data_IF_162325019934
#
_entry.id   IF_162325019934
#
_cell.length_a   1.000
_cell.length_b   1.000
_cell.length_c   1.000
_cell.angle_alpha   90.00
_cell.angle_beta   90.00
_cell.angle_gamma   90.00
#
_symmetry.space_group_name_H-M   'P 1'
#
loop_
_entity.id
_entity.type
_entity.pdbx_description
1 polymer ?
#
# COMPACT_ATOMS: atom_id res chain seq x y z
N UNK A 1 -12.96 38.04 10.87
CA UNK A 1 -11.78 38.05 8.92
C UNK A 1 -10.88 36.88 9.41
N UNK A 2 -10.89 35.75 8.86
CA UNK A 2 -10.00 34.80 9.20
C UNK A 2 -9.79 34.24 7.33
N UNK A 3 -8.60 34.12 6.68
CA UNK A 3 -8.09 33.77 5.29
C UNK A 3 -7.67 32.53 5.24
N UNK A 4 -8.90 31.37 4.63
CA UNK A 4 -8.87 30.04 4.32
C UNK A 4 -7.59 29.96 3.42
N UNK A 5 -6.24 29.37 3.77
CA UNK A 5 -5.55 29.40 3.56
C UNK A 5 -5.60 28.04 2.05
N UNK A 6 -5.96 27.97 0.84
CA UNK A 6 -6.09 26.54 0.08
C UNK A 6 -4.67 25.87 0.38
N UNK A 7 -4.75 24.66 0.71
CA UNK A 7 -3.08 23.65 0.39
C UNK A 7 -3.91 22.63 -1.22
N UNK A 8 -2.44 23.01 -1.49
CA UNK A 8 -1.81 21.73 -2.76
C UNK A 8 -1.73 22.11 -4.16
N UNK A 9 -1.52 23.28 -5.02
CA UNK A 9 -1.53 23.44 -6.23
C UNK A 9 0.36 23.39 -6.75
N UNK A 10 1.02 23.11 -5.68
CA UNK A 10 2.68 23.25 -5.85
C UNK A 10 3.51 21.92 -5.94
N UNK A 11 2.98 20.70 -5.41
CA UNK A 11 3.24 19.45 -4.89
C UNK A 11 3.72 18.94 -6.83
N UNK A 12 2.43 18.77 -7.83
CA UNK A 12 2.22 17.96 -9.14
C UNK A 12 3.12 18.35 -10.24
N UNK A 13 3.87 20.06 -10.11
CA UNK A 13 4.84 20.38 -10.88
C UNK A 13 6.41 19.93 -10.92
N UNK A 14 6.35 19.06 -9.54
CA UNK A 14 7.83 18.40 -9.46
C UNK A 14 8.05 17.12 -9.84
N UNK A 15 7.02 16.70 -10.60
CA UNK A 15 7.46 14.88 -10.92
C UNK A 15 7.78 15.10 -12.67
N UNK A 16 7.49 16.17 -13.66
CA UNK A 16 7.57 15.81 -14.78
C UNK A 16 8.83 17.07 -15.39
N UNK A 17 9.24 18.19 -14.39
CA UNK A 17 10.53 18.63 -14.47
C UNK A 17 11.81 18.01 -14.61
N UNK A 18 12.08 17.32 -14.08
CA UNK A 18 13.23 16.57 -14.87
C UNK A 18 13.28 15.38 -15.83
N UNK A 19 12.47 15.25 -17.02
CA UNK A 19 12.13 14.97 -17.80
C UNK A 19 12.89 16.21 -19.08
N UNK A 20 11.72 17.13 -18.68
CA UNK A 20 11.63 18.53 -19.69
C UNK A 20 12.92 19.08 -19.56
N UNK A 21 14.18 19.70 -18.10
CA UNK A 21 15.19 20.03 -18.43
C UNK A 21 16.29 19.05 -18.95
N UNK A 22 16.27 17.30 -18.64
CA UNK A 22 17.48 16.73 -19.21
C UNK A 22 16.84 16.36 -21.03
N UNK A 23 15.81 16.55 -21.24
CA UNK A 23 15.46 16.94 -22.97
C UNK A 23 15.86 17.81 -23.34
N UNK A 24 15.52 18.98 -22.51
CA UNK A 24 15.95 20.04 -23.29
C UNK A 24 17.48 20.07 -23.28
N UNK A 25 18.31 19.60 -21.75
CA UNK A 25 19.66 19.61 -22.20
C UNK A 25 20.14 18.66 -23.64
N UNK A 26 19.37 17.80 -23.18
CA UNK A 26 20.39 16.80 -24.63
C UNK A 26 20.15 17.13 -26.07
N UNK A 27 18.62 17.70 -26.48
CA UNK A 27 18.82 19.05 -27.59
C UNK A 27 19.64 19.99 -27.65
N UNK A 28 19.86 20.61 -26.76
CA UNK A 28 20.99 21.75 -26.56
C UNK A 28 22.55 21.23 -26.83
N UNK A 29 22.86 20.10 -26.62
CA UNK A 29 24.44 19.24 -26.72
C UNK A 29 23.88 19.28 -28.22
N UNK A 30 22.69 18.31 -29.22
CA UNK A 30 22.92 17.86 -30.18
C UNK A 30 23.04 19.24 -30.86
N UNK A 31 22.21 20.34 -30.88
CA UNK A 31 22.83 21.59 -31.61
C UNK A 31 24.44 21.84 -31.41
N UNK A 32 24.86 22.12 -30.34
CA UNK A 32 26.48 22.08 -30.14
C UNK A 32 27.03 21.11 -30.74
N UNK A 33 26.63 19.63 -30.77
CA UNK A 33 27.90 18.69 -31.68
C UNK A 33 27.45 19.06 -33.47
N UNK A 34 26.38 19.70 -34.09
CA UNK A 34 26.00 19.77 -35.45
C UNK A 34 26.80 21.28 -35.69
N UNK A 35 26.82 22.09 -34.85
CA UNK A 35 27.58 23.37 -34.89
C UNK A 35 29.13 23.31 -34.88
N UNK A 36 29.61 22.38 -34.16
CA UNK A 36 31.38 21.76 -34.34
C UNK A 36 31.47 21.22 -35.46
N UNK A 37 30.47 20.21 -36.20
CA UNK A 37 30.58 19.48 -37.31
C UNK A 37 30.63 20.80 -38.44
N UNK A 38 29.79 21.36 -38.42
CA UNK A 38 29.78 22.71 -39.45
C UNK A 38 31.09 23.48 -39.43
N UNK A 39 31.62 23.83 -38.63
CA UNK A 39 32.77 24.48 -38.07
C UNK A 39 33.95 24.20 -39.17
N UNK A 40 33.79 22.59 -38.25
CA UNK A 40 34.86 21.53 -38.47
C UNK A 40 35.25 20.87 -40.18
N UNK A 41 33.68 20.99 -40.59
CA UNK A 41 33.82 20.91 -42.35
C UNK A 41 34.31 21.58 -42.69
N UNK A 42 34.54 23.22 -42.59
CA UNK A 42 35.25 24.25 -43.15
C UNK A 42 36.88 24.13 -43.22
N UNK A 43 37.43 22.94 -42.60
CA UNK A 43 38.82 22.70 -42.80
C UNK A 43 39.07 21.30 -43.44
N UNK A 44 40.03 21.23 -44.57
CA UNK A 44 40.49 20.08 -45.40
C UNK A 44 41.08 19.07 -44.36
N UNK A 45 41.74 19.21 -43.38
CA UNK A 45 42.90 18.76 -42.32
C UNK A 45 41.37 17.73 -41.32
N UNK A 46 40.45 18.21 -41.46
CA UNK A 46 39.02 17.83 -39.82
C UNK A 46 38.35 17.07 -40.52
N UNK A 47 37.82 17.41 -41.42
CA UNK A 47 36.26 17.13 -42.65
C UNK A 47 36.36 15.37 -42.09
N UNK A 48 37.19 14.41 -42.36
CA UNK A 48 37.25 13.25 -41.32
C UNK A 48 36.31 13.60 -39.75
N UNK A 49 36.64 13.80 -39.62
CA UNK A 49 36.03 14.50 -37.61
C UNK A 49 34.65 14.87 -37.31
N UNK A 50 34.50 15.78 -38.76
CA UNK A 50 33.33 16.59 -38.92
C UNK A 50 32.00 15.49 -39.39
N UNK A 51 32.46 14.18 -39.56
CA UNK A 51 31.60 13.39 -40.17
C UNK A 51 31.28 12.62 -39.38
N UNK A 52 32.77 12.22 -38.58
CA UNK A 52 31.93 11.35 -37.76
C UNK A 52 31.38 11.78 -36.04
N UNK A 53 31.51 13.60 -36.28
CA UNK A 53 30.51 13.81 -35.02
C UNK A 53 28.84 13.70 -35.61
N UNK A 54 28.94 13.95 -37.16
CA UNK A 54 27.44 13.74 -37.61
C UNK A 54 26.47 12.39 -37.25
N UNK A 55 27.57 11.13 -37.28
CA UNK A 55 26.54 10.02 -37.19
C UNK A 55 26.44 9.86 -35.93
N UNK A 56 27.17 10.65 -34.56
CA UNK A 56 26.99 10.36 -33.08
C UNK A 56 25.74 11.35 -32.73
N UNK A 57 25.21 12.20 -33.55
CA UNK A 57 24.29 13.14 -33.33
C UNK A 57 22.83 12.76 -33.06
N UNK A 58 22.72 11.56 -33.81
CA UNK A 58 21.14 10.55 -33.44
C UNK A 58 20.96 10.35 -31.79
N UNK A 59 22.11 10.07 -31.58
CA UNK A 59 21.96 9.73 -29.93
C UNK A 59 21.34 10.73 -28.74
N UNK A 60 21.92 11.83 -29.00
CA UNK A 60 21.38 12.89 -27.92
C UNK A 60 20.14 13.53 -28.90
N UNK A 61 19.57 13.14 -29.83
CA UNK A 61 18.57 13.84 -30.38
C UNK A 61 17.63 12.97 -29.84
N UNK A 62 17.62 11.48 -30.11
CA UNK A 62 16.65 10.45 -29.78
C UNK A 62 16.24 10.29 -28.73
N UNK A 63 17.18 10.69 -27.71
CA UNK A 63 17.16 10.30 -26.05
C UNK A 63 16.36 11.68 -25.72
N UNK A 64 16.67 12.69 -26.79
CA UNK A 64 15.99 14.19 -26.33
C UNK A 64 14.79 14.07 -26.51
N UNK A 65 14.24 13.82 -27.80
CA UNK A 65 12.43 13.95 -28.10
C UNK A 65 12.17 12.54 -27.25
N UNK A 66 12.72 11.60 -26.91
CA UNK A 66 11.79 10.75 -25.97
C UNK A 66 11.34 11.24 -25.00
N UNK A 67 12.83 12.00 -24.06
CA UNK A 67 11.85 12.22 -22.73
C UNK A 67 11.35 13.42 -22.84
N UNK A 68 10.83 13.97 -24.07
CA UNK A 68 10.37 15.27 -23.90
C UNK A 68 8.36 14.52 -24.45
N UNK A 69 8.76 13.43 -25.26
CA UNK A 69 7.86 12.91 -25.39
C UNK A 69 6.55 11.97 -24.15
N UNK A 70 7.80 11.26 -23.30
CA UNK A 70 7.39 11.12 -21.50
C UNK A 70 6.86 12.14 -20.72
N UNK A 71 7.60 13.58 -21.01
CA UNK A 71 7.42 14.28 -20.48
C UNK A 71 5.45 15.07 -20.97
N UNK A 72 5.34 14.97 -22.14
CA UNK A 72 3.94 14.88 -23.04
C UNK A 72 3.03 14.35 -22.33
N UNK A 73 3.62 13.28 -22.62
CA UNK A 73 2.25 12.08 -21.99
C UNK A 73 2.41 12.02 -20.92
N UNK A 74 2.72 12.35 -19.52
CA UNK A 74 2.73 12.28 -18.17
C UNK A 74 1.78 13.66 -17.86
N UNK A 75 2.31 14.81 -18.93
CA UNK A 75 1.26 15.86 -18.64
C UNK A 75 -0.14 15.81 -19.27
N UNK A 76 -0.15 14.92 -19.97
CA UNK A 76 -1.62 14.46 -20.76
C UNK A 76 -2.38 13.95 -19.92
N UNK A 77 -1.66 12.63 -19.55
CA UNK A 77 -2.51 11.41 -18.79
C UNK A 77 -2.47 12.31 -17.20
N UNK A 78 -2.06 13.20 -16.96
CA UNK A 78 -2.58 13.91 -15.50
C UNK A 78 -3.49 14.72 -15.59
N UNK A 79 -3.56 15.30 -16.81
CA UNK A 79 -4.56 16.60 -17.35
C UNK A 79 -6.53 15.22 -17.78
N UNK A 80 -5.70 14.32 -18.35
CA UNK A 80 -7.65 13.83 -18.55
C UNK A 80 -7.82 13.05 -17.07
N UNK A 81 -7.17 13.12 -16.17
CA UNK A 81 -7.76 12.45 -14.54
C UNK A 81 -8.33 13.47 -14.26
N UNK A 82 -8.14 14.75 -14.46
CA UNK A 82 -9.19 15.73 -13.45
C UNK A 82 -10.35 16.16 -13.87
N UNK A 83 -11.06 15.69 -14.93
CA UNK A 83 -12.41 16.06 -15.59
C UNK A 83 -13.30 14.73 -15.22
N UNK A 84 -12.71 14.74 -14.53
CA UNK A 84 -14.60 13.76 -13.36
C UNK A 84 -14.99 15.19 -12.43
N UNK A 85 -15.97 15.09 -12.64
CA UNK A 85 -17.06 16.25 -12.44
C UNK A 85 -17.43 15.89 -11.00
N UNK A 86 -16.98 16.71 -9.84
CA UNK A 86 -17.52 16.48 -8.58
C UNK A 86 -18.91 16.69 -8.10
N UNK A 87 -19.54 15.40 -8.23
CA UNK A 87 -20.70 15.50 -7.63
C UNK A 87 -21.05 15.93 -6.45
N UNK A 88 -21.42 17.40 -6.05
CA UNK A 88 -21.68 17.58 -4.86
C UNK A 88 -22.76 17.13 -4.26
N UNK A 89 -22.98 16.25 -3.13
CA UNK A 89 -24.37 15.42 -2.71
C UNK A 89 -24.24 16.62 -1.85
N UNK A 90 -26.08 17.37 -1.94
CA UNK A 90 -25.99 18.27 -0.98
C UNK A 90 -26.36 17.49 0.13
N UNK A 91 -25.76 18.10 1.42
CA UNK A 91 -25.90 17.75 3.01
C UNK A 91 -27.52 18.17 2.93
N UNK A 92 -28.55 17.70 3.04
CA UNK A 92 -29.54 17.96 4.19
C UNK A 92 -29.13 17.51 5.86
N UNK A 93 -29.78 18.31 6.67
CA UNK A 93 -29.31 18.16 7.66
C UNK A 93 -30.56 16.65 8.54
N UNK A 94 -30.56 16.45 9.49
CA UNK A 94 -31.04 15.01 9.80
C UNK A 94 -32.38 15.53 10.58
N UNK A 95 -33.20 15.00 10.03
CA UNK A 95 -34.94 15.21 10.42
C UNK A 95 -34.75 14.46 11.52
N UNK A 96 -35.53 14.93 12.98
CA UNK A 96 -35.14 14.38 13.97
C UNK A 96 -36.70 13.44 13.84
N UNK A 97 -36.81 12.52 13.58
CA UNK A 97 -38.09 11.51 14.08
C UNK A 97 -38.02 11.84 15.14
N UNK A 98 -39.72 11.63 15.99
CA UNK A 98 -39.96 11.30 17.00
C UNK A 98 -40.42 9.91 17.14
N UNK A 99 -39.75 9.00 18.03
CA UNK A 99 -39.81 7.75 18.56
C UNK A 99 -41.45 6.96 18.77
N UNK A 100 -42.16 6.49 18.00
CA UNK A 100 -43.15 5.76 18.35
C UNK A 100 -42.84 5.13 19.56
N UNK A 101 -44.16 4.88 20.67
CA UNK A 101 -44.08 3.80 21.97
C UNK A 101 -43.71 2.56 21.77
N UNK A 102 -43.41 1.91 22.46
CA UNK A 102 -43.19 0.12 22.43
C UNK A 102 -44.79 -0.48 22.88
N UNK A 103 -44.87 -1.54 21.93
CA UNK A 103 -45.59 -2.42 21.56
C UNK A 103 -44.74 -3.51 21.89
N UNK A 104 -44.70 -4.42 23.22
CA UNK A 104 -43.83 -5.91 23.16
C UNK A 104 -44.88 -6.55 22.50
N UNK A 105 -44.36 -7.29 21.25
CA UNK A 105 -45.47 -8.63 20.61
C UNK A 105 -44.49 -9.72 21.73
N UNK A 106 -45.38 -10.57 22.35
CA UNK A 106 -44.92 -11.92 23.26
C UNK A 106 -45.03 -12.76 21.59
N UNK A 107 -44.05 -13.20 21.34
CA UNK A 107 -44.46 -14.29 19.72
C UNK A 107 -42.97 -15.29 20.57
N UNK A 108 -43.20 -16.54 19.97
CA UNK A 108 -43.06 -17.83 21.12
C UNK A 108 -41.58 -18.09 20.17
N UNK A 109 -40.61 -18.39 21.51
CA UNK A 109 -38.95 -18.82 21.58
C UNK A 109 -39.60 -19.88 19.96
N UNK A 110 -38.58 -19.31 18.87
CA UNK A 110 -38.51 -20.35 17.70
C UNK A 110 -37.21 -20.99 17.97
N UNK A 111 -37.02 -22.17 18.06
CA UNK A 111 -35.53 -22.85 18.13
C UNK A 111 -34.65 -22.63 17.91
N UNK A 112 -34.05 -22.11 18.45
CA UNK A 112 -31.86 -21.54 17.76
C UNK A 112 -31.45 -23.05 18.03
N UNK A 113 -31.37 -23.81 16.55
CA UNK A 113 -30.16 -24.86 16.69
C UNK A 113 -29.44 -24.33 17.74
N UNK A 114 -28.60 -25.45 18.21
CA UNK A 114 -27.39 -25.01 19.00
C UNK A 114 -25.73 -24.78 18.10
N UNK A 115 -26.21 -25.47 17.22
CA UNK A 115 -24.90 -25.39 15.95
C UNK A 115 -24.57 -23.61 15.66
N UNK A 116 -25.06 -22.67 15.75
CA UNK A 116 -25.53 -21.56 15.36
C UNK A 116 -24.82 -21.11 16.90
N UNK A 117 -25.07 -20.96 17.70
CA UNK A 117 -24.46 -20.48 19.02
C UNK A 117 -23.18 -20.29 19.77
N UNK A 118 -22.74 -21.56 19.42
CA UNK A 118 -21.43 -22.06 19.06
C UNK A 118 -20.59 -21.72 18.53
N UNK A 119 -20.67 -22.14 17.65
CA UNK A 119 -19.53 -21.02 16.36
C UNK A 119 -19.48 -19.47 16.93
N UNK A 120 -20.83 -18.92 16.91
CA UNK A 120 -20.10 -17.45 17.72
C UNK A 120 -19.93 -17.39 19.02
N UNK A 121 -19.86 -18.10 20.23
CA UNK A 121 -19.30 -17.72 21.47
C UNK A 121 -17.59 -18.20 21.38
N UNK A 122 -17.54 -19.08 20.50
CA UNK A 122 -16.34 -19.89 20.28
C UNK A 122 -14.85 -18.79 19.12
N UNK A 123 -15.69 -17.61 18.80
CA UNK A 123 -15.18 -16.54 18.25
C UNK A 123 -15.19 -15.45 19.71
N UNK A 124 -15.36 -15.09 20.47
CA UNK A 124 -15.01 -14.40 21.37
C UNK A 124 -14.16 -14.19 22.06
N UNK A 125 -13.04 -15.51 22.15
CA UNK A 125 -12.44 -15.53 23.16
C UNK A 125 -11.34 -14.78 23.05
N UNK A 126 -11.04 -13.51 23.18
CA UNK A 126 -10.03 -12.82 23.53
C UNK A 126 -8.52 -13.34 24.38
N UNK A 127 -7.60 -13.73 23.60
CA UNK A 127 -6.17 -14.17 24.23
C UNK A 127 -5.70 -12.47 25.23
N UNK A 128 -5.65 -13.19 25.96
CA UNK A 128 -5.27 -12.52 27.58
C UNK A 128 -3.48 -11.88 27.35
N UNK A 129 -3.11 -12.98 26.41
CA UNK A 129 -1.60 -12.94 26.53
C UNK A 129 -1.30 -12.93 24.81
N UNK A 130 -0.19 -12.43 24.17
CA UNK A 130 0.63 -12.51 23.21
C UNK A 130 1.32 -13.98 23.02
N UNK A 131 0.03 -14.57 21.71
CA UNK A 131 0.75 -16.10 21.46
C UNK A 131 0.38 -15.96 19.44
N UNK A 132 0.80 -17.09 19.23
CA UNK A 132 0.43 -17.35 17.49
C UNK A 132 -0.79 -17.11 17.62
N UNK A 133 -2.10 -17.57 18.45
CA UNK A 133 -3.53 -17.73 18.67
C UNK A 133 -4.18 -16.30 18.09
N UNK A 134 -3.37 -15.40 18.61
CA UNK A 134 -3.80 -13.71 18.31
C UNK A 134 -3.55 -13.46 16.97
N UNK A 135 -2.37 -14.17 16.56
CA UNK A 135 -2.37 -13.75 14.80
C UNK A 135 -3.20 -14.80 14.38
N UNK A 136 -3.71 -15.81 14.42
CA UNK A 136 -4.77 -16.96 13.50
C UNK A 136 -6.28 -16.04 13.99
N UNK A 137 -6.51 -15.00 15.03
CA UNK A 137 -7.89 -14.75 15.72
C UNK A 137 -8.25 -13.88 14.80
N UNK A 138 -7.20 -12.55 14.13
CA UNK A 138 -7.34 -11.39 13.86
C UNK A 138 -7.20 -11.16 12.34
N UNK A 139 -7.75 -10.50 11.40
CA UNK A 139 -8.13 -9.93 10.13
C UNK A 139 -6.78 -9.82 9.72
N UNK A 140 -6.35 -9.18 8.62
CA UNK A 140 -5.03 -8.98 7.57
C UNK A 140 -5.32 -7.50 7.91
N UNK A 141 -5.95 -6.36 8.09
CA UNK A 141 -5.98 -5.49 8.63
C UNK A 141 -5.46 -4.89 9.75
N UNK A 142 -5.97 -5.86 10.91
CA UNK A 142 -5.68 -5.45 12.16
C UNK A 142 -3.95 -6.23 12.08
N UNK A 143 -3.72 -7.42 11.56
CA UNK A 143 -2.36 -7.86 11.79
C UNK A 143 -1.16 -6.26 11.60
N UNK A 144 -1.82 -5.77 9.93
CA UNK A 144 -1.14 -4.19 9.91
C UNK A 144 -1.43 -3.25 10.71
N UNK A 145 -2.28 -2.91 11.27
CA UNK A 145 -2.30 -1.89 12.46
C UNK A 145 -1.78 -2.15 13.77
N UNK A 146 -1.70 -3.61 14.20
CA UNK A 146 -0.52 -4.43 15.03
C UNK A 146 0.92 -3.84 15.05
N UNK A 147 1.85 -4.42 13.80
CA UNK A 147 2.78 -4.15 13.14
C UNK A 147 2.96 -2.59 13.08
N UNK A 148 1.60 -1.83 12.60
CA UNK A 148 2.07 -0.22 12.72
C UNK A 148 2.55 0.42 14.25
N UNK A 149 1.61 -0.20 14.91
CA UNK A 149 1.51 0.19 16.65
C UNK A 149 2.67 -0.20 16.89
N UNK A 150 3.43 -1.51 16.36
CA UNK A 150 4.61 -1.73 17.31
C UNK A 150 6.03 -0.97 16.85
N UNK A 151 6.00 -0.52 15.38
CA UNK A 151 6.77 0.27 15.16
C UNK A 151 6.25 1.97 15.93
N UNK A 152 5.44 2.50 15.80
CA UNK A 152 5.45 3.49 16.74
C UNK A 152 5.94 3.49 18.26
N UNK A 153 5.66 2.23 18.91
CA UNK A 153 6.47 1.92 20.05
C UNK A 153 7.65 1.98 20.26
N UNK A 154 8.56 1.74 18.77
CA UNK A 154 10.05 1.65 18.80
C UNK A 154 10.28 3.09 18.29
N UNK A 155 9.46 4.01 18.60
CA UNK A 155 9.62 5.47 18.34
C UNK A 155 10.12 6.32 16.96
N UNK A 156 9.30 5.23 15.81
CA UNK A 156 8.92 5.50 14.36
C UNK A 156 7.93 6.96 14.45
N UNK A 157 7.64 7.64 13.71
CA UNK A 157 6.27 8.29 13.29
C UNK A 157 6.04 7.01 11.70
N UNK A 158 4.80 6.85 12.13
CA UNK A 158 4.21 6.15 11.18
C UNK A 158 2.85 6.60 10.56
N UNK A 159 3.26 6.36 9.36
CA UNK A 159 2.04 6.35 8.02
C UNK A 159 1.60 5.44 7.61
N UNK A 160 0.16 4.80 7.98
CA UNK A 160 -0.47 4.10 7.17
C UNK A 160 -1.24 4.00 5.78
N UNK A 161 -0.97 3.47 4.67
CA UNK A 161 -1.85 3.67 3.32
C UNK A 161 -3.51 3.17 3.51
N UNK A 162 -4.10 4.08 3.13
CA UNK A 162 -5.38 3.78 2.96
C UNK A 162 -5.31 2.56 1.38
N UNK A 163 -6.19 2.27 1.48
CA UNK A 163 -6.62 1.00 -0.08
C UNK A 163 -6.50 1.76 -1.25
N UNK A 164 -6.14 0.86 -2.14
CA UNK A 164 -5.45 0.88 -3.54
C UNK A 164 -4.19 0.55 -3.80
N UNK A 165 -3.56 0.84 -5.18
CA UNK A 165 -2.76 0.18 -6.13
C UNK A 165 -1.97 1.20 -5.36
N UNK A 166 -1.05 1.09 -4.61
CA UNK A 166 -0.36 1.86 -3.69
C UNK A 166 1.21 1.41 -3.89
N UNK A 167 1.74 0.55 -4.49
CA UNK A 167 2.62 -0.20 -4.77
C UNK A 167 3.39 -0.75 -3.88
N UNK A 168 2.45 -1.73 -3.08
CA UNK A 168 2.90 -2.33 -2.23
C UNK A 168 3.57 -2.58 -0.99
N UNK A 169 3.41 -0.37 -0.34
CA UNK A 169 4.02 -0.08 0.87
C UNK A 169 2.51 -0.25 1.57
N UNK A 170 2.71 -0.93 3.00
CA UNK A 170 1.57 -0.59 3.98
C UNK A 170 1.84 0.40 4.61
N UNK A 171 3.05 0.47 5.42
CA UNK A 171 3.48 1.57 6.34
C UNK A 171 5.01 2.47 5.97
N UNK A 172 4.83 3.74 6.02
CA UNK A 172 5.41 4.09 5.84
C UNK A 172 6.18 4.48 7.21
N UNK A 173 7.48 4.41 7.38
CA UNK A 173 8.07 4.63 8.45
C UNK A 173 9.13 6.31 8.81
N UNK A 174 9.03 7.14 9.42
CA UNK A 174 9.80 8.49 9.41
C UNK A 174 10.40 8.51 11.07
N UNK A 175 11.32 9.44 10.60
CA UNK A 175 11.98 9.58 11.75
C UNK A 175 12.11 10.87 12.25
N UNK A 176 11.94 11.84 13.85
CA UNK A 176 11.60 12.70 13.94
C UNK A 176 12.62 13.64 13.57
N UNK A 177 14.14 13.07 13.26
CA UNK A 177 14.93 13.65 12.85
C UNK A 177 15.59 13.71 11.39
N UNK A 178 14.75 13.72 10.55
CA UNK A 178 15.04 13.32 8.97
C UNK A 178 14.05 13.61 8.28
N UNK A 179 14.16 14.69 7.18
CA UNK A 179 12.88 14.88 6.20
C UNK A 179 12.78 13.55 5.40
N UNK A 180 11.46 13.04 4.80
CA UNK A 180 10.79 11.95 4.37
C UNK A 180 10.67 10.78 5.35
N UNK A 181 10.75 9.66 4.30
CA UNK A 181 10.43 7.80 4.72
C UNK A 181 11.74 7.61 4.58
N UNK A 182 12.41 6.84 6.04
CA UNK A 182 13.58 6.43 6.29
C UNK A 182 12.92 5.08 5.95
N UNK A 183 12.12 4.38 5.89
CA UNK A 183 11.91 3.03 5.82
C UNK A 183 10.48 2.67 5.23
N UNK A 184 10.23 1.37 5.50
CA UNK A 184 8.71 1.11 4.65
C UNK A 184 8.64 -0.44 5.42
N UNK A 185 7.54 -0.70 5.53
CA UNK A 185 7.08 -1.78 5.84
C UNK A 185 5.88 -2.22 5.46
N UNK A 186 6.18 -3.69 4.62
CA UNK A 186 5.15 -4.80 3.57
C UNK A 186 4.86 -5.42 4.60
N UNK A 187 3.35 -5.95 4.99
CA UNK A 187 2.59 -6.97 5.51
C UNK A 187 1.75 -7.94 4.91
N UNK A 188 2.14 -8.81 5.44
CA UNK A 188 1.55 -10.70 4.90
C UNK A 188 0.91 -11.32 5.76
N UNK A 189 -0.45 -11.06 6.00
CA UNK A 189 -0.85 -11.64 6.70
C UNK A 189 -1.65 -13.37 6.30
N UNK A 190 -0.46 -14.19 6.23
CA UNK A 190 -0.79 -15.45 5.57
C UNK A 190 -0.61 -16.52 6.49
N UNK A 191 -1.46 -17.66 6.29
CA UNK A 191 -1.41 -18.58 7.29
C UNK A 191 -1.17 -19.62 5.99
N UNK A 192 -0.19 -20.48 6.80
CA UNK A 192 0.21 -21.99 5.78
C UNK A 192 1.51 -21.49 4.57
N UNK A 193 0.93 -20.23 3.76
CA UNK A 193 1.83 -20.25 2.69
C UNK A 193 3.47 -19.98 3.03
N UNK A 194 4.33 -20.66 2.78
CA UNK A 194 5.56 -19.30 3.33
C UNK A 194 5.70 -18.12 2.06
N UNK A 195 6.40 -17.30 2.37
CA UNK A 195 7.34 -16.05 1.87
C UNK A 195 8.44 -16.75 0.99
N UNK A 196 8.49 -16.59 -0.27
CA UNK A 196 9.52 -17.18 -0.70
C UNK A 196 9.93 -15.57 -1.15
N UNK A 197 11.88 -15.83 -2.08
CA UNK A 197 12.19 -15.11 -2.97
C UNK A 197 11.29 -14.49 -4.02
N UNK A 198 10.52 -14.72 -4.68
CA UNK A 198 9.70 -13.79 -5.12
C UNK A 198 9.05 -12.36 -4.39
N UNK A 199 8.31 -12.90 -3.54
CA UNK A 199 7.81 -11.54 -2.77
C UNK A 199 8.96 -10.87 -2.11
N UNK A 200 9.98 -11.15 -1.80
CA UNK A 200 11.31 -10.61 -1.80
C UNK A 200 11.63 -9.51 -2.43
N UNK A 201 11.53 -10.26 -3.77
CA UNK A 201 11.88 -9.13 -4.91
C UNK A 201 10.81 -8.42 -5.62
N UNK A 202 9.63 -8.65 -5.28
CA UNK A 202 8.77 -7.73 -5.54
C UNK A 202 8.82 -6.89 -4.95
N UNK A 203 9.02 -6.84 -3.42
CA UNK A 203 9.33 -5.63 -2.12
C UNK A 203 10.62 -4.92 -2.57
N UNK A 204 11.62 -5.30 -3.04
CA UNK A 204 12.69 -4.53 -3.06
C UNK A 204 12.59 -3.59 -4.43
N UNK A 205 12.08 -4.28 -5.19
CA UNK A 205 11.38 -3.40 -6.72
C UNK A 205 10.83 -2.30 -5.91
N UNK A 206 9.61 -2.29 -5.00
CA UNK A 206 9.00 -1.25 -4.43
C UNK A 206 10.29 -0.23 -3.42
N UNK A 207 10.81 -0.68 -2.57
CA UNK A 207 12.12 0.19 -2.08
C UNK A 207 12.65 0.98 -3.37
N UNK A 208 13.19 0.40 -4.14
CA UNK A 208 13.87 0.59 -5.41
C UNK A 208 13.40 1.90 -5.34
N UNK A 209 12.03 1.64 -6.24
CA UNK A 209 11.23 2.79 -6.64
C UNK A 209 11.00 3.99 -6.02
N UNK A 210 10.95 3.53 -4.40
CA UNK A 210 10.40 4.64 -3.87
C UNK A 210 11.64 5.65 -3.05
N UNK A 211 13.08 5.31 -3.23
CA UNK A 211 14.15 5.48 -3.11
C UNK A 211 14.62 5.23 -1.57
N UNK A 212 14.10 3.94 -1.33
CA UNK A 212 14.66 3.46 0.38
C UNK A 212 15.16 2.22 0.33
N UNK A 213 16.38 2.86 1.27
CA UNK A 213 17.34 1.19 0.98
C UNK A 213 17.04 0.27 2.07
N UNK A 214 16.03 0.31 3.11
CA UNK A 214 15.78 -0.71 4.17
C UNK A 214 14.52 -0.69 4.16
N UNK A 215 14.19 -1.61 3.99
CA UNK A 215 12.52 -1.84 4.71
C UNK A 215 12.28 -3.42 5.25
N UNK A 216 11.11 -3.33 6.14
CA UNK A 216 11.05 -4.43 6.90
C UNK A 216 9.27 -5.14 5.72
N UNK A 217 9.89 -6.51 5.81
CA UNK A 217 8.75 -7.79 5.09
C UNK A 217 8.09 -8.42 6.88
N UNK A 218 7.07 -7.92 6.87
CA UNK A 218 6.33 -8.86 8.25
C UNK A 218 5.47 -9.80 7.99
N UNK A 219 5.39 -10.97 8.06
CA UNK A 219 4.33 -11.54 7.80
C UNK A 219 4.12 -12.52 8.98
N UNK A 220 2.69 -13.31 8.80
CA UNK A 220 2.36 -14.26 10.30
C UNK A 220 3.01 -15.47 10.03
N UNK A 221 3.11 -15.86 8.42
CA UNK A 221 3.84 -16.91 8.00
C UNK A 221 5.11 -17.42 8.03
N UNK A 222 5.87 -18.27 7.42
CA UNK A 222 6.83 -18.62 7.41
C UNK A 222 8.08 -17.71 6.01
N UNK A 223 9.42 -17.92 5.76
CA UNK A 223 10.06 -17.75 4.74
C UNK A 223 11.05 -18.65 4.59
N UNK A 224 10.88 -19.35 3.23
CA UNK A 224 11.73 -20.00 2.60
C UNK A 224 13.84 -19.84 2.63
N UNK A 225 14.31 -20.50 2.98
CA UNK A 225 15.64 -20.31 2.99
C UNK A 225 16.29 -19.07 1.79
N UNK A 226 15.89 -19.27 0.87
CA UNK A 226 16.28 -18.29 -0.50
C UNK A 226 15.62 -16.93 -0.17
N UNK A 227 14.31 -16.76 -0.05
CA UNK A 227 14.19 -15.67 0.50
C UNK A 227 14.54 -15.13 2.40
N UNK A 228 14.87 -15.55 2.84
CA UNK A 228 15.84 -14.80 3.72
C UNK A 228 17.03 -14.07 3.51
N UNK A 229 18.29 -15.52 2.70
CA UNK A 229 19.14 -15.46 2.35
C UNK A 229 19.19 -13.56 1.30
N UNK A 230 18.24 -14.03 0.36
CA UNK A 230 18.12 -12.25 -0.15
C UNK A 230 17.72 -11.50 0.22
N UNK A 231 16.66 -11.28 1.32
CA UNK A 231 15.90 -10.07 2.23
C UNK A 231 17.49 -10.04 3.17
N UNK A 232 18.96 -10.50 3.39
CA UNK A 232 19.64 -10.47 4.21
C UNK A 232 20.80 -9.47 3.23
N UNK A 233 20.66 -10.16 2.13
CA UNK A 233 21.65 -9.43 1.13
C UNK A 233 21.30 -8.07 0.38
N UNK A 234 19.78 -7.70 0.67
CA UNK A 234 19.23 -6.70 0.11
C UNK A 234 18.62 -5.47 1.06
N UNK A 235 19.12 -5.45 2.14
CA UNK A 235 18.81 -4.48 3.98
C UNK A 235 16.84 -4.69 3.50
N UNK A 236 16.44 -5.78 3.86
CA UNK A 236 15.40 -6.06 4.24
C UNK A 236 15.38 -6.82 5.50
N UNK A 237 14.50 -6.51 6.50
CA UNK A 237 13.99 -6.58 7.65
C UNK A 237 12.85 -7.70 7.54
N UNK A 238 13.38 -9.30 7.71
CA UNK A 238 12.47 -10.29 7.08
C UNK A 238 11.89 -10.80 9.06
N UNK A 239 10.17 -10.13 9.01
CA UNK A 239 9.96 -10.61 10.32
C UNK A 239 8.87 -11.63 10.35
N UNK A 240 9.14 -12.59 10.23
CA UNK A 240 8.10 -13.99 10.51
C UNK A 240 7.35 -13.61 12.24
N UNK A 241 5.88 -14.58 12.06
CA UNK A 241 5.20 -14.77 13.45
C UNK A 241 5.97 -14.68 14.46
N UNK A 242 7.12 -15.47 14.74
CA UNK A 242 7.98 -15.78 15.77
C UNK A 242 8.66 -14.62 16.26
N UNK A 243 8.89 -13.91 15.36
CA UNK A 243 10.09 -12.95 15.29
C UNK A 243 8.95 -11.84 16.17
N UNK A 244 8.16 -11.38 15.18
CA UNK A 244 7.04 -10.47 15.65
C UNK A 244 6.79 -10.94 17.01
N UNK A 245 6.68 -12.02 17.48
CA UNK A 245 6.27 -12.44 18.73
C UNK A 245 7.40 -12.18 19.69
N UNK A 246 8.76 -11.98 19.54
CA UNK A 246 9.88 -11.91 20.44
C UNK A 246 10.11 -10.25 20.51
N UNK A 247 9.54 -9.72 19.38
CA UNK A 247 9.44 -7.51 19.55
C UNK A 247 8.56 -7.57 20.22
N UNK A 248 7.30 -7.98 20.47
CA UNK A 248 6.09 -7.90 21.30
C UNK A 248 6.56 -8.18 22.70
N UNK A 249 7.21 -9.03 23.13
CA UNK A 249 7.89 -9.61 24.34
C UNK A 249 8.53 -9.11 24.88
N UNK A 250 9.64 -7.64 23.88
CA UNK A 250 10.35 -7.14 24.66
C UNK A 250 9.78 -5.64 25.10
N UNK A 251 8.40 -5.50 24.96
CA UNK A 251 8.07 -4.18 25.10
C UNK A 251 7.14 -3.99 26.36
N UNK A 252 7.00 -3.14 27.39
CA UNK A 252 6.48 -3.08 28.36
C UNK A 252 5.10 -3.71 28.66
N UNK A 253 4.71 -4.37 29.75
CA UNK A 253 3.63 -5.23 30.15
C UNK A 253 1.80 -3.56 29.16
N UNK A 254 2.24 -2.88 29.69
CA UNK A 254 0.98 -2.04 29.41
C UNK A 254 1.45 -1.91 27.61
N UNK A 255 2.51 -1.51 27.13
CA UNK A 255 2.68 -1.61 25.50
C UNK A 255 2.48 -3.18 25.17
N UNK A 256 2.52 -4.44 25.63
CA UNK A 256 2.02 -5.37 25.24
C UNK A 256 0.40 -5.11 25.33
N UNK A 257 -0.04 -4.67 26.26
CA UNK A 257 -1.55 -5.06 26.38
C UNK A 257 -2.22 -3.84 25.44
N UNK A 258 -1.69 -2.09 24.79
CA UNK A 258 -2.14 -1.96 23.97
C UNK A 258 -1.74 -2.52 22.83
N UNK A 259 -1.08 -3.60 22.38
CA UNK A 259 -1.20 -4.36 21.19
C UNK A 259 -2.02 -5.27 20.72
N UNK A 260 -2.54 -6.10 22.55
CA UNK A 260 -3.75 -6.54 22.27
C UNK A 260 -5.29 -6.00 21.93
N UNK A 261 -4.91 -4.30 22.53
CA UNK A 261 -6.20 -3.79 22.15
C UNK A 261 -6.75 -3.52 20.98
N UNK A 262 -5.58 -3.44 20.18
CA UNK A 262 -5.71 -2.61 18.43
C UNK A 262 -5.43 -3.88 17.78
N UNK A 263 -4.92 -5.15 18.58
CA UNK A 263 -5.13 -6.32 17.37
C UNK A 263 -7.03 -6.97 17.92
N UNK A 264 -7.58 -6.72 18.65
CA UNK A 264 -8.60 -6.60 19.01
C UNK A 264 -9.83 -6.32 18.75
N UNK A 265 -9.62 -4.74 18.16
CA UNK A 265 -10.35 -3.71 18.32
C UNK A 265 -11.67 -3.92 17.42
N UNK A 266 -12.51 -3.49 17.47
CA UNK A 266 -14.01 -4.10 16.79
C UNK A 266 -14.30 -5.47 16.07
N UNK A 267 -14.69 -5.59 14.66
CA UNK A 267 -14.91 -7.30 14.02
C UNK A 267 -13.70 -7.67 14.15
N UNK A 268 -12.53 -7.79 14.36
CA UNK A 268 -11.27 -8.11 14.77
C UNK A 268 -11.30 -9.55 13.60
N UNK A 269 -12.39 -10.52 14.13
CA UNK A 269 -12.28 -11.64 12.96
C UNK A 269 -12.44 -11.10 11.52
N UNK A 270 -13.34 -10.36 11.59
CA UNK A 270 -14.10 -10.09 9.67
C UNK A 270 -13.21 -9.57 8.82
N UNK A 271 -12.77 -10.78 7.95
CA UNK A 271 -11.77 -9.46 6.94
C UNK A 271 -12.52 -8.19 6.35
N UNK A 272 -11.29 -7.46 5.86
CA UNK A 272 -11.86 -6.26 5.09
C UNK A 272 -11.36 -6.16 3.86
N UNK A 273 -12.53 -5.89 3.12
CA UNK A 273 -12.17 -5.82 1.91
C UNK A 273 -10.90 -5.31 1.28
N UNK A 274 -10.52 -5.98 0.69
CA UNK A 274 -8.99 -5.29 -0.15
C UNK A 274 -9.54 -4.29 -0.95
N UNK A 275 -10.37 -4.12 -2.13
CA UNK A 275 -10.18 -3.43 -2.99
C UNK A 275 -11.13 -2.06 -2.57
N UNK A 276 -12.11 -2.39 -1.32
CA UNK A 276 -12.91 -0.89 -0.95
C UNK A 276 -12.61 -1.00 0.51
N UNK A 277 -12.01 -1.26 1.70
CA UNK A 277 -11.81 -1.19 2.65
C UNK A 277 -12.94 -0.95 3.71
N UNK A 278 -14.26 -2.13 3.30
CA UNK A 278 -15.66 -2.07 4.17
C UNK A 278 -15.54 -3.69 4.95
N UNK A 279 -15.73 -3.84 5.12
CA UNK A 279 -16.04 -5.03 6.43
C UNK A 279 -17.08 -6.33 5.40
N UNK A 280 -16.63 -7.36 5.06
CA UNK A 280 -17.09 -8.29 4.03
C UNK A 280 -17.90 -8.81 5.01
N UNK A 281 -18.95 -9.68 4.35
CA UNK A 281 -20.42 -10.15 5.00
C UNK A 281 -19.99 -11.78 4.65
N UNK A 282 -20.66 -12.64 5.66
CA UNK A 282 -20.50 -14.34 4.97
C UNK A 282 -21.89 -14.88 4.11
N UNK A 283 -21.55 -14.96 3.19
CA UNK A 283 -22.20 -15.54 1.99
C UNK A 283 -22.20 -16.85 1.27
N UNK A 284 -23.53 -17.62 1.15
CA UNK A 284 -23.22 -19.16 0.97
C UNK A 284 -23.08 -18.91 -1.13
N UNK A 285 -22.59 -19.83 -1.63
CA UNK A 285 -22.27 -19.79 -2.83
C UNK A 285 -23.48 -20.89 -3.40
N UNK A 286 -24.74 -20.51 -4.17
CA UNK A 286 -25.93 -20.85 -5.02
C UNK A 286 -25.17 -22.29 -5.57
N UNK A 287 -23.78 -22.31 -6.05
CA UNK A 287 -23.73 -23.66 -6.87
C UNK A 287 -23.01 -24.66 -5.75
N UNK A 288 -22.69 -24.56 -4.61
CA UNK A 288 -22.02 -25.89 -4.69
C UNK A 288 -22.44 -25.73 -2.34
N UNK A 289 -22.85 -24.96 -2.36
CA UNK A 289 -23.16 -24.05 -0.88
C UNK A 289 -21.98 -24.09 0.39
N UNK A 290 -20.98 -23.73 -0.59
CA UNK A 290 -19.59 -23.28 -0.25
C UNK A 290 -20.36 -21.88 0.89
N UNK A 291 -19.51 -22.03 1.63
CA UNK A 291 -19.20 -20.11 2.41
C UNK A 291 -18.31 -19.74 2.07
N UNK A 292 -18.29 -18.22 1.78
CA UNK A 292 -17.51 -17.23 1.89
C UNK A 292 -17.60 -16.05 2.52
N UNK A 293 -16.61 -15.10 2.41
CA UNK A 293 -16.29 -13.88 2.27
C UNK A 293 -16.95 -13.04 1.47
N UNK A 294 -17.92 -12.40 0.91
CA UNK A 294 -18.20 -11.16 0.11
C UNK A 294 -18.41 -9.98 0.46
N UNK A 295 -17.86 -9.22 -0.49
CA UNK A 295 -17.74 -7.90 -0.10
C UNK A 295 -19.89 -7.12 0.03
N UNK A 296 -19.72 -6.04 0.84
CA UNK A 296 -21.20 -5.68 1.24
C UNK A 296 -21.67 -5.16 0.12
N UNK A 297 -20.19 -4.16 -0.55
CA UNK A 297 -20.92 -3.03 -2.02
C UNK A 297 -20.75 -4.30 -3.18
N UNK A 298 -21.35 -5.43 -2.98
CA UNK A 298 -21.78 -6.19 -4.36
C UNK A 298 -23.17 -5.90 -5.28
N UNK A 299 -22.88 -5.49 -6.07
CA UNK A 299 -22.31 -5.67 -7.51
C UNK A 299 -21.22 -5.11 -7.67
N UNK A 300 -21.23 -3.55 -6.87
CA UNK A 300 -19.95 -2.72 -7.65
C UNK A 300 -18.50 -3.12 -7.27
N UNK A 301 -18.56 -3.92 -5.59
CA UNK A 301 -17.25 -5.03 -5.50
C UNK A 301 -17.54 -6.32 -5.86
N UNK A 302 -16.89 -6.66 -6.69
CA UNK A 302 -16.86 -8.46 -6.77
C UNK A 302 -15.86 -9.38 -5.78
N UNK A 303 -15.09 -8.45 -4.92
CA UNK A 303 -13.89 -9.48 -3.71
C UNK A 303 -14.80 -9.94 -3.25
N UNK A 304 -14.47 -11.17 -3.26
CA UNK A 304 -14.73 -12.08 -2.26
C UNK A 304 -13.35 -13.61 -1.42
N UNK A 305 -13.48 -13.68 -0.62
CA UNK A 305 -12.39 -14.29 0.09
C UNK A 305 -13.12 -15.75 0.37
N UNK A 306 -12.14 -16.83 0.67
CA UNK A 306 -13.06 -18.17 1.26
C UNK A 306 -12.96 -18.15 2.23
N UNK A 307 -13.63 -18.93 3.47
CA UNK A 307 -14.05 -18.87 4.65
C UNK A 307 -13.03 -20.09 4.97
N UNK A 308 -12.10 -19.84 5.85
CA UNK A 308 -10.95 -20.89 6.47
C UNK A 308 -12.11 -22.31 6.50
N UNK A 309 -11.71 -23.50 6.53
CA UNK A 309 -12.29 -24.71 7.55
C UNK A 309 -11.98 -24.06 8.91
N UNK A 310 -13.05 -24.29 9.68
CA UNK A 310 -12.72 -24.61 11.01
C UNK A 310 -12.47 -25.81 11.43
#
# INVERSE_FOLDING_TARGET
MGRRQQPGRSSRKRLSKPFLEKGILMLVLAGAFWMASVVLAGNPLLTPIGVSLRSILWFPLTIGLGLLGVHFILTRWVAAKSTAPIVRAAVTPPVIRKEPSLAIPTDPIASLTPSGVASQMDRQIKETQWSSDVFAAIEWRRFEAVVETLFAQAGFETRSQSHGADGGVDIWLHSKHAEGPMSVVQCKHWQGKPVTVKEMREFLGVMVSKGIQRGTYATTSRYTVDALEFANANGINAQDGTGLLKLIAQRAPEQQTRLLEVAYEGEYWKPTCASCGVKMTERESRKDGSRFWGCVNYPRCKSKLPMRAS
#
